data_IF_733250802806
#
_entry.id   IF_733250802806
#
_cell.length_a   1.000
_cell.length_b   1.000
_cell.length_c   1.000
_cell.angle_alpha   90.00
_cell.angle_beta   90.00
_cell.angle_gamma   90.00
#
_symmetry.space_group_name_H-M   'P 1'
#
loop_
_entity.id
_entity.type
_entity.pdbx_description
1 polymer ?
#
# COMPACT_ATOMS: atom_id res chain seq x y z
N UNK A 1 40.36 7.00 -13.93
CA UNK A 1 39.81 8.53 -13.62
C UNK A 1 38.07 8.13 -13.13
N UNK A 2 37.72 7.81 -11.85
CA UNK A 2 36.53 7.75 -11.58
C UNK A 2 35.27 8.62 -11.70
N UNK A 3 34.41 8.63 -12.87
CA UNK A 3 33.55 9.31 -13.51
C UNK A 3 33.02 9.52 -11.79
N UNK A 4 32.50 10.98 -11.67
CA UNK A 4 31.39 11.61 -10.42
C UNK A 4 30.35 11.03 -10.83
N UNK A 5 29.52 10.73 -10.01
CA UNK A 5 28.13 10.40 -9.49
C UNK A 5 27.63 11.91 -9.41
N UNK A 6 26.77 12.48 -10.43
CA UNK A 6 26.41 13.88 -10.67
C UNK A 6 24.68 13.91 -9.47
N UNK A 7 24.57 14.16 -8.19
CA UNK A 7 23.53 14.55 -7.37
C UNK A 7 23.03 15.53 -7.39
N UNK A 8 22.18 15.68 -8.71
CA UNK A 8 21.53 17.11 -8.63
C UNK A 8 20.69 17.36 -7.17
N UNK A 9 21.10 18.09 -6.50
CA UNK A 9 20.53 18.50 -4.83
C UNK A 9 19.19 19.83 -5.66
N UNK A 10 17.33 18.92 -5.46
CA UNK A 10 17.08 20.15 -5.37
C UNK A 10 16.00 19.48 -4.02
N UNK A 11 15.39 21.24 -3.45
CA UNK A 11 15.26 21.60 -1.73
C UNK A 11 14.20 20.64 -1.46
N UNK A 12 14.85 19.82 -0.69
CA UNK A 12 13.45 19.71 0.12
C UNK A 12 12.59 18.16 0.34
N UNK A 13 13.50 17.50 -0.43
CA UNK A 13 12.61 16.02 -0.25
C UNK A 13 13.76 15.05 -0.58
N UNK A 14 14.39 13.84 0.04
CA UNK A 14 15.23 12.47 -0.43
C UNK A 14 14.13 12.14 -1.22
N UNK A 15 13.78 11.97 -2.67
CA UNK A 15 12.97 11.01 -3.26
C UNK A 15 14.25 10.05 -3.27
N UNK A 16 13.62 8.61 -2.85
CA UNK A 16 14.43 7.81 -2.90
C UNK A 16 14.04 6.95 -4.69
N UNK A 17 15.30 7.04 -4.91
CA UNK A 17 15.18 6.44 -6.04
C UNK A 17 15.82 5.19 -6.45
N UNK A 18 15.27 4.08 -6.36
CA UNK A 18 15.74 2.63 -6.42
C UNK A 18 16.27 2.84 -8.03
N UNK A 19 17.74 1.51 -8.15
CA UNK A 19 18.43 1.36 -9.38
C UNK A 19 17.46 0.44 -10.03
N UNK A 20 16.61 -0.56 -9.54
CA UNK A 20 15.55 -1.12 -10.31
C UNK A 20 14.18 -0.28 -10.89
N UNK A 21 13.94 -0.66 -11.99
CA UNK A 21 12.18 -0.37 -12.11
C UNK A 21 11.32 -0.96 -11.33
N UNK A 22 11.32 -2.32 -11.12
CA UNK A 22 10.57 -2.86 -10.50
C UNK A 22 10.52 -2.04 -8.80
N UNK A 23 11.43 -2.25 -7.87
CA UNK A 23 11.60 -1.02 -7.09
C UNK A 23 10.87 0.04 -7.01
N UNK A 24 11.34 0.99 -8.04
CA UNK A 24 10.50 2.48 -7.89
C UNK A 24 8.93 2.29 -8.41
N UNK A 25 8.22 1.23 -9.25
CA UNK A 25 7.10 0.67 -9.21
C UNK A 25 6.11 0.59 -8.16
N UNK A 26 6.70 -0.40 -6.97
CA UNK A 26 6.81 -0.76 -6.28
C UNK A 26 6.26 0.59 -5.09
N UNK A 27 7.84 1.36 -5.07
CA UNK A 27 7.51 2.50 -4.22
C UNK A 27 6.22 3.76 -4.93
N UNK A 28 6.35 3.58 -6.09
CA UNK A 28 4.95 4.80 -6.29
C UNK A 28 3.72 3.88 -6.19
N UNK A 29 3.36 2.75 -5.44
CA UNK A 29 2.23 2.23 -5.16
C UNK A 29 2.26 2.64 -3.56
N UNK A 30 3.27 2.21 -3.12
CA UNK A 30 3.60 2.67 -1.86
C UNK A 30 3.11 3.95 -1.36
N UNK A 31 4.08 4.87 -2.02
CA UNK A 31 3.43 6.07 -2.02
C UNK A 31 2.26 6.54 -2.21
N UNK A 32 1.71 5.95 -3.34
CA UNK A 32 0.40 6.36 -3.44
C UNK A 32 -1.26 5.87 -2.11
N UNK A 33 -0.78 4.57 -1.67
CA UNK A 33 -0.88 3.88 -0.49
C UNK A 33 -1.27 4.55 0.52
N UNK A 34 0.22 5.09 0.80
CA UNK A 34 0.43 6.10 2.08
C UNK A 34 -0.28 7.18 1.83
N UNK A 35 -0.16 8.05 1.09
CA UNK A 35 -0.71 9.30 0.77
C UNK A 35 -1.84 9.24 0.88
N UNK A 36 -3.22 8.26 0.64
CA UNK A 36 -4.71 8.05 0.87
C UNK A 36 -4.62 7.44 2.71
N UNK A 37 -3.87 6.73 2.83
CA UNK A 37 -3.57 6.37 4.27
C UNK A 37 -4.03 7.61 5.44
N UNK A 38 -2.97 8.61 5.24
CA UNK A 38 -2.86 9.95 5.82
C UNK A 38 -4.22 10.90 5.74
N UNK A 39 -4.68 10.63 4.39
CA UNK A 39 -6.11 11.60 4.02
C UNK A 39 -6.71 10.95 5.30
N UNK A 40 -6.78 9.57 5.19
CA UNK A 40 -7.90 9.02 6.24
C UNK A 40 -7.93 9.27 7.35
N UNK A 41 -7.08 9.11 8.40
CA UNK A 41 -6.12 9.58 9.57
C UNK A 41 -6.26 10.99 9.86
N UNK A 42 -6.23 11.77 8.43
CA UNK A 42 -6.58 13.06 9.42
C UNK A 42 -8.09 13.40 8.89
N UNK A 43 -8.99 12.77 8.21
CA UNK A 43 -10.75 12.50 8.02
C UNK A 43 -11.67 12.64 8.87
N UNK A 44 -11.15 11.29 9.29
CA UNK A 44 -12.13 10.25 10.94
C UNK A 44 -11.89 11.30 11.56
N UNK A 45 -10.82 11.60 12.50
CA UNK A 45 -11.24 12.13 13.55
C UNK A 45 -12.15 13.74 13.59
N UNK A 46 -11.98 14.71 12.23
CA UNK A 46 -12.58 15.66 12.41
C UNK A 46 -13.75 15.37 12.40
N UNK A 47 -14.55 14.22 11.76
CA UNK A 47 -15.61 13.71 11.63
C UNK A 47 -16.33 13.19 12.82
N UNK A 48 -15.60 12.61 13.74
CA UNK A 48 -15.53 11.94 14.97
C UNK A 48 -16.45 10.50 14.83
N UNK A 49 -16.30 9.79 15.86
CA UNK A 49 -16.74 8.04 16.15
C UNK A 49 -17.89 8.02 16.08
N UNK A 50 -18.38 9.12 16.60
CA UNK A 50 -19.81 9.22 17.28
C UNK A 50 -21.13 9.43 16.26
N UNK A 51 -20.72 10.40 15.49
CA UNK A 51 -21.12 11.47 14.55
C UNK A 51 -21.32 11.04 13.26
N UNK A 52 -22.20 10.07 12.35
CA UNK A 52 -21.89 9.60 11.07
C UNK A 52 -22.07 10.79 10.32
N UNK A 53 -21.08 10.80 9.03
CA UNK A 53 -21.27 11.58 8.13
C UNK A 53 -22.92 11.71 7.30
N UNK A 54 -22.66 13.33 6.80
CA UNK A 54 -24.10 13.46 6.29
C UNK A 54 -23.83 12.37 4.91
N UNK A 55 -25.17 11.48 4.64
CA UNK A 55 -24.58 10.57 3.44
C UNK A 55 -24.13 11.75 1.69
N UNK A 56 -25.32 12.85 1.87
CA UNK A 56 -24.44 13.54 0.61
C UNK A 56 -22.80 14.25 1.00
N UNK A 57 -22.28 14.49 1.77
CA UNK A 57 -21.29 14.43 1.89
C UNK A 57 -20.17 14.07 0.62
N UNK A 58 -20.02 14.99 -0.24
CA UNK A 58 -19.31 14.30 -1.54
C UNK A 58 -17.58 14.43 -1.48
N UNK A 59 -17.22 15.12 -0.34
CA UNK A 59 -15.83 14.80 -0.27
C UNK A 59 -15.31 13.44 0.85
N UNK A 60 -16.24 13.20 1.50
CA UNK A 60 -16.03 11.89 2.55
C UNK A 60 -16.56 10.50 1.36
N UNK A 61 -17.94 11.05 0.82
CA UNK A 61 -18.08 10.19 -0.71
C UNK A 61 -16.85 10.02 -1.45
N UNK A 62 -15.72 10.90 -1.76
CA UNK A 62 -15.14 10.63 -2.87
C UNK A 62 -13.62 9.80 -1.89
N UNK A 63 -13.47 10.35 -0.86
CA UNK A 63 -11.88 9.82 0.09
C UNK A 63 -12.82 8.19 0.28
N UNK A 64 -13.64 7.87 0.64
CA UNK A 64 -14.07 6.45 0.87
C UNK A 64 -13.97 5.66 -0.69
N UNK A 65 -14.45 6.04 -1.83
CA UNK A 65 -13.91 5.49 -2.90
C UNK A 65 -12.63 5.39 -3.67
N UNK A 66 -12.02 6.51 -3.60
CA UNK A 66 -10.54 6.60 -3.49
C UNK A 66 -9.95 5.17 -2.70
N UNK A 67 -10.08 4.90 -0.96
CA UNK A 67 -9.87 4.05 -0.18
C UNK A 67 -10.29 2.23 -1.11
N UNK A 68 -11.49 2.51 -1.35
CA UNK A 68 -11.69 1.26 -1.62
C UNK A 68 -10.87 0.99 -2.56
N UNK A 69 -10.87 1.69 -3.98
CA UNK A 69 -10.27 1.33 -5.21
C UNK A 69 -8.66 0.88 -4.57
N UNK A 70 -7.76 1.80 -3.68
CA UNK A 70 -6.65 1.45 -3.93
C UNK A 70 -6.15 0.55 -2.60
N UNK A 71 -7.15 0.00 -2.03
CA UNK A 71 -6.90 -1.34 -0.95
C UNK A 71 -7.08 -2.11 -1.82
N UNK A 72 -7.94 -2.33 -3.04
CA UNK A 72 -8.05 -3.25 -3.43
C UNK A 72 -7.14 -3.82 -4.19
N UNK A 73 -6.19 -2.65 -5.28
CA UNK A 73 -5.38 -2.65 -5.88
C UNK A 73 -4.05 -3.26 -5.30
N UNK A 74 -3.93 -2.73 -3.94
CA UNK A 74 -2.93 -3.01 -2.97
C UNK A 74 -2.80 -4.56 -2.65
N UNK A 75 -4.11 -4.96 -2.12
CA UNK A 75 -4.15 -6.59 -1.43
C UNK A 75 -4.68 -7.42 -2.45
N UNK A 76 -4.88 -7.17 -3.66
CA UNK A 76 -4.97 -8.09 -4.85
C UNK A 76 -3.56 -8.08 -5.87
N UNK A 77 -3.81 -7.06 -6.29
CA UNK A 77 -2.29 -7.03 -7.74
C UNK A 77 -1.14 -6.93 -7.00
N UNK A 78 -0.54 -6.14 -6.14
CA UNK A 78 0.09 -5.73 -4.92
C UNK A 78 1.07 -6.96 -4.72
N UNK A 79 -0.21 -7.23 -3.05
CA UNK A 79 0.67 -8.26 -2.35
C UNK A 79 1.17 -9.63 -3.03
N UNK A 80 -0.18 -9.93 -4.10
CA UNK A 80 0.23 -11.26 -4.88
C UNK A 80 1.13 -10.98 -5.79
N UNK A 81 1.54 -10.58 -6.31
CA UNK A 81 2.92 -10.16 -7.39
C UNK A 81 3.97 -10.30 -6.20
N UNK A 82 4.12 -9.71 -5.41
CA UNK A 82 5.31 -10.06 -4.11
C UNK A 82 5.39 -11.26 -3.58
N UNK A 83 4.46 -11.69 -3.17
CA UNK A 83 4.53 -13.00 -2.60
C UNK A 83 4.82 -14.13 -3.64
N UNK A 84 4.19 -13.68 -5.07
CA UNK A 84 4.37 -14.95 -6.21
C UNK A 84 6.21 -14.45 -6.93
N UNK A 85 6.08 -13.56 -6.77
CA UNK A 85 7.18 -12.94 -7.89
C UNK A 85 8.83 -13.03 -6.58
N UNK A 86 8.69 -12.14 -6.02
CA UNK A 86 9.61 -11.86 -5.22
C UNK A 86 10.00 -12.23 -3.85
N UNK A 87 8.88 -12.33 -2.95
CA UNK A 87 9.29 -13.91 -1.59
C UNK A 87 9.91 -14.23 -2.13
N UNK A 88 9.47 -15.26 -3.34
CA UNK A 88 9.95 -16.53 -3.63
C UNK A 88 11.63 -16.36 -3.73
N UNK A 89 11.52 -15.80 -4.51
CA UNK A 89 13.33 -15.27 -5.04
C UNK A 89 13.86 -15.01 -3.69
N UNK A 90 13.57 -14.33 -2.71
CA UNK A 90 14.34 -14.02 -1.56
C UNK A 90 14.17 -15.43 -0.80
N UNK A 91 13.73 -16.26 -0.54
CA UNK A 91 13.48 -17.15 0.16
C UNK A 91 14.71 -18.50 -0.68
N UNK A 92 14.41 -18.48 -1.86
CA UNK A 92 15.33 -19.72 -2.96
C UNK A 92 16.69 -19.51 -2.45
N UNK A 93 17.00 -17.61 -1.81
CA UNK A 93 18.06 -17.01 -1.67
C UNK A 93 18.91 -17.56 0.17
N UNK A 94 17.66 -18.11 0.74
CA UNK A 94 17.83 -18.71 2.00
C UNK A 94 17.66 -17.49 3.47
N UNK A 95 17.26 -16.68 2.90
CA UNK A 95 16.91 -15.41 3.54
C UNK A 95 15.43 -15.19 3.77
N UNK A 96 14.90 -15.98 4.70
CA UNK A 96 13.10 -16.30 5.06
C UNK A 96 12.67 -15.50 6.71
N UNK A 97 13.49 -15.30 7.47
CA UNK A 97 12.80 -14.32 8.52
C UNK A 97 11.68 -13.22 8.13
N UNK A 98 12.18 -11.90 7.11
CA UNK A 98 11.57 -10.76 6.76
C UNK A 98 10.45 -11.53 5.95
N UNK A 99 10.56 -12.13 5.02
CA UNK A 99 9.78 -12.95 4.11
C UNK A 99 8.57 -13.33 4.95
N UNK A 100 8.97 -14.23 6.09
CA UNK A 100 7.78 -14.44 6.87
C UNK A 100 6.75 -13.67 7.57
N UNK A 101 7.56 -12.76 7.97
CA UNK A 101 6.94 -11.34 8.55
C UNK A 101 6.30 -10.71 7.92
N UNK A 102 6.98 -10.39 6.54
CA UNK A 102 5.89 -9.65 5.91
C UNK A 102 4.21 -10.08 5.07
N UNK A 103 4.21 -11.72 4.33
CA UNK A 103 3.27 -12.39 4.58
C UNK A 103 2.35 -12.92 5.59
N UNK A 104 3.07 -13.12 6.47
CA UNK A 104 2.08 -12.56 8.25
C UNK A 104 1.11 -11.31 8.13
N UNK A 105 1.83 -10.58 7.92
CA UNK A 105 0.92 -9.53 7.55
C UNK A 105 0.05 -9.29 6.93
N UNK A 106 0.42 -9.30 5.02
CA UNK A 106 -0.61 -9.66 4.30
C UNK A 106 -1.67 -10.31 4.41
N UNK A 107 -1.61 -11.78 5.25
CA UNK A 107 -2.71 -12.35 5.88
C UNK A 107 -3.42 -11.67 7.06
N UNK A 108 -3.29 -10.57 7.86
CA UNK A 108 -3.99 -10.23 8.44
C UNK A 108 -4.83 -8.88 8.10
N UNK A 109 -3.91 -8.15 7.09
CA UNK A 109 -4.35 -6.65 6.14
C UNK A 109 -5.59 -7.10 5.36
N UNK A 110 -5.52 -8.40 4.50
CA UNK A 110 -6.13 -8.88 3.37
C UNK A 110 -7.58 -8.79 3.85
N UNK A 111 -7.90 -9.50 5.17
CA UNK A 111 -9.41 -9.50 5.60
C UNK A 111 -9.75 -8.08 6.11
N UNK A 112 -9.18 -7.13 6.70
CA UNK A 112 -9.43 -5.84 7.32
C UNK A 112 -9.30 -5.07 5.95
N UNK A 113 -8.76 -4.65 4.71
CA UNK A 113 -8.84 -4.17 3.89
C UNK A 113 -10.63 -4.90 3.27
N UNK A 114 -10.71 -6.35 2.94
CA UNK A 114 -12.22 -6.93 2.42
C UNK A 114 -13.17 -5.94 3.52
N UNK A 115 -13.06 -6.25 4.61
CA UNK A 115 -14.13 -5.41 5.69
C UNK A 115 -14.68 -3.70 5.29
N UNK A 116 -13.35 -3.51 4.95
CA UNK A 116 -13.64 -2.13 4.85
C UNK A 116 -14.28 -1.83 3.64
N UNK A 117 -14.12 -2.55 2.66
CA UNK A 117 -14.60 -2.29 0.79
C UNK A 117 -15.96 -2.54 1.12
N UNK A 118 -16.76 -3.77 1.90
CA UNK A 118 -17.45 -3.96 2.25
C UNK A 118 -18.07 -2.74 2.41
N UNK A 119 -17.75 -2.45 3.91
CA UNK A 119 -18.79 -1.26 4.47
C UNK A 119 -17.98 0.58 4.02
N UNK A 120 -17.81 0.53 3.15
CA UNK A 120 -17.95 1.58 2.14
C UNK A 120 -19.06 1.46 0.87
N UNK A 121 -19.21 0.23 0.43
CA UNK A 121 -19.65 -0.33 -0.61
C UNK A 121 -21.55 -0.11 0.07
N UNK A 122 -21.84 -0.95 1.47
CA UNK A 122 -23.05 -0.94 2.23
C UNK A 122 -23.31 1.17 2.49
N UNK A 123 -22.53 1.61 2.80
CA UNK A 123 -22.44 2.88 2.86
C UNK A 123 -23.24 4.34 2.19
N UNK A 124 -22.29 3.36 0.60
CA UNK A 124 -22.83 3.97 -0.96
C UNK A 124 -24.34 3.94 -1.06
N UNK A 125 -24.97 2.52 -0.76
CA UNK A 125 -26.52 2.19 -0.70
C UNK A 125 -26.85 3.11 0.13
N UNK A 126 -26.80 3.12 1.82
CA UNK A 126 -27.57 3.40 2.52
C UNK A 126 -27.57 4.28 4.02
N UNK A 127 -26.43 4.91 3.46
CA UNK A 127 -25.58 5.53 4.05
C UNK A 127 -25.19 5.14 5.63
N UNK A 128 -24.34 6.18 6.18
CA UNK A 128 -23.84 5.16 7.67
C UNK A 128 -24.72 5.07 8.87
N UNK A 129 -25.15 4.05 9.58
CA UNK A 129 -26.18 4.40 10.58
C UNK A 129 -24.43 4.95 11.87
N UNK A 130 -25.22 4.70 12.90
CA UNK A 130 -23.91 5.29 14.03
C UNK A 130 -23.09 3.90 14.34
N UNK A 131 -23.84 2.51 14.17
CA UNK A 131 -23.25 1.82 14.41
C UNK A 131 -22.64 1.19 13.49
N UNK A 132 -22.62 1.36 12.45
CA UNK A 132 -21.61 0.98 10.81
C UNK A 132 -20.99 1.88 11.02
N UNK A 133 -20.84 3.51 11.32
CA UNK A 133 -19.98 4.10 11.04
C UNK A 133 -18.87 4.35 12.14
N UNK A 134 -19.33 3.93 13.43
CA UNK A 134 -18.05 3.33 14.62
C UNK A 134 -17.33 1.94 13.78
N UNK A 135 -17.99 1.32 13.80
CA UNK A 135 -17.21 0.15 12.69
C UNK A 135 -16.19 0.63 12.13
N UNK A 136 -16.52 1.29 11.48
CA UNK A 136 -16.00 1.41 10.20
C UNK A 136 -14.84 2.98 10.32
N UNK A 137 -15.21 3.71 11.58
CA UNK A 137 -14.04 4.56 12.21
C UNK A 137 -13.25 3.27 12.34
N UNK A 138 -13.35 2.95 13.24
CA UNK A 138 -11.96 2.22 14.30
C UNK A 138 -11.08 1.01 13.00
N UNK A 139 -12.24 0.28 12.24
CA UNK A 139 -11.44 -0.04 10.87
C UNK A 139 -10.86 0.34 10.40
N UNK A 140 -11.20 1.96 9.91
CA UNK A 140 -10.18 2.50 9.06
C UNK A 140 -8.83 2.94 9.62
N UNK A 141 -8.86 3.14 11.01
CA UNK A 141 -8.18 3.59 11.48
C UNK A 141 -6.42 2.77 11.78
N UNK A 142 -7.27 1.43 11.73
CA UNK A 142 -6.46 0.28 12.30
C UNK A 142 -5.79 -0.06 10.90
N UNK A 143 -6.42 -0.41 10.15
CA UNK A 143 -6.02 -0.84 8.80
C UNK A 143 -4.80 0.50 8.26
N UNK A 144 -5.00 1.83 8.10
CA UNK A 144 -4.44 3.05 8.27
C UNK A 144 -2.86 2.71 8.97
N UNK A 145 -2.99 2.23 10.10
CA UNK A 145 -1.95 2.06 11.22
C UNK A 145 -0.82 0.80 10.57
N UNK A 146 -1.69 -0.34 10.25
CA UNK A 146 -0.90 -1.63 10.23
C UNK A 146 -0.59 -1.52 8.30
N UNK A 147 -1.45 -0.92 7.86
CA UNK A 147 -0.76 -0.61 6.14
C UNK A 147 0.52 -0.09 6.24
N UNK A 148 0.59 1.50 6.95
CA UNK A 148 1.91 2.26 6.96
C UNK A 148 2.88 1.28 7.79
N UNK A 149 2.88 0.86 8.45
CA UNK A 149 3.71 -0.15 8.97
C UNK A 149 4.53 -1.15 8.29
N UNK A 150 3.60 -1.98 7.35
CA UNK A 150 3.60 -2.68 6.58
C UNK A 150 4.81 -1.97 5.50
N UNK A 151 4.09 -1.40 4.89
CA UNK A 151 4.95 -0.55 3.91
C UNK A 151 6.59 0.19 4.43
N UNK A 152 6.20 0.52 5.42
CA UNK A 152 7.63 1.54 6.23
C UNK A 152 8.94 0.00 6.19
N UNK A 153 8.27 -0.99 6.50
CA UNK A 153 9.41 -2.18 6.45
C UNK A 153 9.99 -2.19 4.82
N UNK A 154 8.41 -2.62 4.08
CA UNK A 154 9.51 -2.74 2.92
C UNK A 154 10.04 -1.96 2.19
N UNK A 155 9.50 -0.41 2.40
CA UNK A 155 10.80 0.62 1.89
C UNK A 155 11.86 0.38 2.43
N UNK A 156 12.00 0.33 3.70
CA UNK A 156 13.12 0.47 4.11
C UNK A 156 14.17 -0.93 4.67
N UNK A 157 13.48 -1.85 4.47
CA UNK A 157 14.43 -3.05 4.31
C UNK A 157 14.22 -4.48 3.01
N UNK A 158 12.62 -4.42 2.34
CA UNK A 158 12.48 -5.57 1.43
C UNK A 158 12.98 -4.77 -0.17
N UNK A 159 13.09 -3.18 -0.35
CA UNK A 159 12.91 -2.62 -1.70
C UNK A 159 14.61 -2.91 -1.72
N UNK A 160 15.30 -2.00 -0.32
CA UNK A 160 16.64 -1.67 -0.94
C UNK A 160 17.61 -3.64 -1.07
N UNK A 161 17.29 -4.54 -0.13
CA UNK A 161 17.84 -6.00 -0.43
C UNK A 161 17.31 -6.41 -1.98
N UNK A 162 15.99 -6.06 -2.53
CA UNK A 162 16.05 -6.09 -3.95
C UNK A 162 16.78 -5.67 -5.14
N UNK A 163 17.20 -4.28 -4.55
CA UNK A 163 17.55 -3.36 -5.60
C UNK A 163 19.47 -3.41 -5.26
N UNK A 164 19.74 -4.91 -4.82
CA UNK A 164 21.08 -5.64 -4.47
C UNK A 164 21.14 -6.87 -5.23
N UNK A 165 19.96 -7.17 -5.44
CA UNK A 165 20.00 -8.96 -6.05
C UNK A 165 19.71 -8.87 -7.30
N UNK A 166 18.94 -8.44 -7.68
CA UNK A 166 17.75 -8.25 -9.14
C UNK A 166 19.08 -7.94 -10.12
N UNK A 167 18.84 -8.79 -11.07
CA UNK A 167 20.04 -8.24 -12.34
C UNK A 167 19.34 -7.22 -13.28
N UNK A 168 19.34 -6.84 -14.10
CA UNK A 168 18.69 -6.20 -15.50
C UNK A 168 18.00 -6.72 -15.92
N UNK A 169 18.22 -8.22 -16.51
CA UNK A 169 17.29 -8.85 -17.13
C UNK A 169 16.10 -9.44 -16.14
N UNK A 170 16.78 -9.72 -14.89
CA UNK A 170 15.29 -10.38 -14.20
C UNK A 170 14.10 -9.17 -13.80
N UNK A 171 14.99 -7.52 -13.73
CA UNK A 171 14.05 -6.45 -13.26
C UNK A 171 13.25 -6.09 -14.49
N UNK A 172 13.43 -6.61 -15.66
CA UNK A 172 12.50 -6.34 -16.77
C UNK A 172 11.59 -7.22 -17.25
N UNK A 173 11.86 -8.49 -16.93
CA UNK A 173 10.81 -9.68 -16.64
C UNK A 173 9.54 -9.06 -15.48
N UNK A 174 10.38 -8.97 -14.39
CA UNK A 174 9.78 -8.31 -13.24
C UNK A 174 8.58 -7.41 -13.23
N UNK A 175 9.12 -6.43 -13.73
CA UNK A 175 8.07 -5.02 -14.33
C UNK A 175 7.28 -5.73 -15.56
N UNK A 176 7.79 -6.37 -16.53
CA UNK A 176 6.17 -6.63 -17.40
C UNK A 176 5.55 -7.58 -16.37
N UNK A 177 6.17 -8.36 -15.50
CA UNK A 177 4.83 -9.44 -14.75
C UNK A 177 4.14 -8.59 -13.80
N UNK A 178 4.26 -7.52 -13.65
CA UNK A 178 3.97 -6.39 -12.45
C UNK A 178 3.16 -6.04 -13.22
N UNK A 179 2.97 -5.09 -14.35
CA UNK A 179 2.04 -4.74 -15.15
C UNK A 179 0.95 -5.47 -15.67
N UNK A 180 1.25 -6.86 -15.90
CA UNK A 180 0.08 -7.72 -15.92
C UNK A 180 -0.84 -7.58 -15.28
N UNK A 181 -0.01 -7.85 -13.96
CA UNK A 181 -0.85 -8.04 -12.38
C UNK A 181 -1.66 -7.06 -12.29
N UNK A 182 -1.51 -5.79 -12.81
CA UNK A 182 -2.28 -4.37 -12.17
C UNK A 182 -3.20 -4.67 -13.25
N UNK A 183 -2.81 -4.84 -14.58
CA UNK A 183 -4.38 -5.00 -15.78
C UNK A 183 -5.33 -5.93 -15.54
N UNK A 184 -5.25 -7.34 -15.10
CA UNK A 184 -6.47 -8.10 -14.28
C UNK A 184 -7.07 -7.73 -13.08
#
# INVERSE_FOLDING_TARGET
MPTRKSTTQTDGEILMEYSLRICNMLHDDHMTTIGLLERIEAALPRVGRKSPPDVNDAELSRLLGDLAATMQGEVTSHFEFEEQNLFTRIEEMGETPMIGILRGEHEIIRPLAADLMQAVAAARSEGFSAESWAAFYDLGLELADRETFHIQKEEMAFLPLLDQIIDEEEDNDLCQAFTAARSG
#
